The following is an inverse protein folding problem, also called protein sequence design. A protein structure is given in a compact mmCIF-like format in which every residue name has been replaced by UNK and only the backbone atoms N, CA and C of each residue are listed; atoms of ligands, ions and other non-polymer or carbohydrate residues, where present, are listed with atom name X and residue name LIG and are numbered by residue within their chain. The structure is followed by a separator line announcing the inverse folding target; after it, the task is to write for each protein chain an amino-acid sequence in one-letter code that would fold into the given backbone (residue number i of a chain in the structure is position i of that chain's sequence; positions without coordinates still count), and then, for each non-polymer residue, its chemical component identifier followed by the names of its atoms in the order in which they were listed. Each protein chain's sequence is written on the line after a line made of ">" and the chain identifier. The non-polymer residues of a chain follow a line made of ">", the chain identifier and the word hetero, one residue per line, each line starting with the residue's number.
data_IF_634948237695
#
_entry.id   IF_634948237695
#
_cell.length_a   1.000
_cell.length_b   1.000
_cell.length_c   1.000
_cell.angle_alpha   90.00
_cell.angle_beta   90.00
_cell.angle_gamma   90.00
#
_symmetry.space_group_name_H-M   'P 1'
#
loop_
_entity.id
_entity.type
_entity.pdbx_description
1 polymer ?
#
# COMPACT_ATOMS: atom_id res chain seq x y z
N UNK A 1 -41.49 -77.43 -28.60
CA UNK A 1 -42.08 -77.39 -26.90
C UNK A 1 -40.81 -77.69 -25.79
N UNK A 2 -40.06 -77.01 -25.15
CA UNK A 2 -40.48 -75.64 -24.08
C UNK A 2 -39.49 -74.89 -24.08
N UNK A 3 -39.73 -73.40 -23.94
CA UNK A 3 -38.88 -72.18 -23.80
C UNK A 3 -39.20 -72.16 -22.92
N UNK A 4 -37.81 -71.75 -21.69
CA UNK A 4 -37.81 -70.55 -20.68
C UNK A 4 -36.43 -70.69 -19.67
N UNK A 5 -35.55 -69.99 -19.58
CA UNK A 5 -34.93 -68.88 -18.54
C UNK A 5 -33.96 -69.49 -17.82
N UNK A 6 -32.80 -69.66 -17.39
CA UNK A 6 -32.58 -68.35 -17.03
C UNK A 6 -31.38 -67.48 -16.85
N UNK A 7 -31.73 -66.07 -17.75
CA UNK A 7 -30.35 -65.21 -17.53
C UNK A 7 -30.69 -64.45 -16.18
N UNK A 8 -29.68 -64.60 -15.35
CA UNK A 8 -29.91 -63.74 -14.19
C UNK A 8 -27.91 -64.00 -13.28
N UNK A 9 -27.44 -63.07 -13.88
CA UNK A 9 -26.29 -62.43 -12.51
C UNK A 9 -25.07 -62.43 -12.57
N UNK A 10 -24.56 -61.71 -13.64
CA UNK A 10 -23.54 -60.99 -13.50
C UNK A 10 -23.24 -59.38 -13.57
N UNK A 11 -24.46 -58.76 -13.26
CA UNK A 11 -24.50 -57.18 -13.54
C UNK A 11 -23.92 -56.54 -12.12
N UNK A 12 -23.09 -56.84 -11.68
CA UNK A 12 -22.67 -55.75 -10.45
C UNK A 12 -20.80 -55.86 -10.69
N UNK A 13 -20.01 -54.90 -10.01
CA UNK A 13 -20.21 -53.48 -10.45
C UNK A 13 -19.27 -52.71 -10.75
N UNK A 14 -19.11 -51.75 -11.58
CA UNK A 14 -17.99 -51.29 -12.61
C UNK A 14 -18.37 -49.53 -12.15
N UNK A 15 -19.69 -49.47 -11.53
CA UNK A 15 -19.87 -47.91 -11.42
C UNK A 15 -19.68 -47.39 -9.95
N UNK A 16 -19.15 -48.00 -8.74
CA UNK A 16 -18.86 -47.62 -7.65
C UNK A 16 -17.73 -47.24 -7.35
N UNK A 17 -16.33 -47.94 -7.86
CA UNK A 17 -15.05 -47.17 -8.07
C UNK A 17 -14.98 -46.14 -8.70
N UNK A 18 -14.94 -46.01 -9.74
CA UNK A 18 -15.36 -44.90 -10.86
C UNK A 18 -15.62 -42.79 -9.85
N UNK A 19 -16.66 -43.64 -9.50
CA UNK A 19 -17.36 -42.25 -8.22
C UNK A 19 -16.79 -42.05 -7.47
N UNK A 20 -16.23 -42.98 -6.34
CA UNK A 20 -15.67 -42.82 -5.38
C UNK A 20 -14.06 -41.97 -5.87
N UNK A 21 -13.29 -42.03 -7.01
CA UNK A 21 -11.84 -41.62 -7.30
C UNK A 21 -12.40 -40.34 -7.69
N UNK A 22 -13.65 -39.81 -8.51
CA UNK A 22 -13.91 -38.74 -8.79
C UNK A 22 -14.13 -38.40 -7.37
N UNK A 23 -14.96 -38.30 -6.66
CA UNK A 23 -14.90 -37.52 -5.49
C UNK A 23 -13.79 -37.43 -4.63
N UNK A 24 -12.76 -38.27 -4.57
CA UNK A 24 -11.68 -38.26 -3.84
C UNK A 24 -10.96 -37.01 -4.49
N UNK A 25 -10.91 -37.05 -5.82
CA UNK A 25 -9.93 -36.46 -6.46
C UNK A 25 -10.62 -34.44 -6.69
N UNK A 26 -11.94 -34.40 -6.74
CA UNK A 26 -12.65 -33.32 -6.41
C UNK A 26 -12.50 -32.78 -4.97
N UNK A 27 -12.65 -33.76 -4.12
CA UNK A 27 -12.32 -33.24 -2.51
C UNK A 27 -10.94 -32.97 -2.51
N UNK A 28 -9.95 -33.50 -2.90
CA UNK A 28 -8.73 -33.01 -3.05
C UNK A 28 -8.11 -31.79 -3.41
N UNK A 29 -8.95 -31.41 -4.49
CA UNK A 29 -8.71 -30.29 -5.39
C UNK A 29 -8.94 -29.37 -4.83
N UNK A 30 -10.49 -29.37 -4.29
CA UNK A 30 -10.94 -27.95 -3.61
C UNK A 30 -10.17 -27.68 -2.43
N UNK A 31 -9.89 -28.91 -1.83
CA UNK A 31 -8.58 -28.84 -0.40
C UNK A 31 -7.51 -27.90 -1.02
N UNK A 32 -6.78 -28.37 -2.00
CA UNK A 32 -5.28 -28.04 -2.63
C UNK A 32 -5.86 -26.00 -2.99
N UNK A 33 -6.99 -25.84 -3.46
CA UNK A 33 -7.11 -24.80 -4.01
C UNK A 33 -8.26 -23.70 -2.59
N UNK A 34 -8.07 -24.36 -1.84
CA UNK A 34 -8.64 -23.70 -0.16
C UNK A 34 -7.30 -23.45 -0.13
N UNK A 35 -6.37 -24.47 0.57
CA UNK A 35 -4.89 -24.63 1.42
C UNK A 35 -4.35 -23.24 0.35
N UNK A 36 -4.21 -22.91 -0.65
CA UNK A 36 -3.18 -22.18 -1.43
C UNK A 36 -3.81 -20.54 -1.23
N UNK A 37 -5.14 -20.54 -1.98
CA UNK A 37 -5.87 -19.41 -1.57
C UNK A 37 -5.81 -18.62 -0.22
N UNK A 38 -6.16 -19.56 0.93
CA UNK A 38 -5.31 -19.14 2.53
C UNK A 38 -4.19 -18.64 2.49
N UNK A 39 -3.29 -19.87 2.06
CA UNK A 39 -1.96 -19.17 2.01
C UNK A 39 -1.51 -17.46 1.22
N UNK A 40 -2.31 -17.09 0.06
CA UNK A 40 -1.92 -16.36 -0.61
C UNK A 40 -2.31 -15.29 -0.02
N UNK A 41 -3.96 -15.16 0.58
CA UNK A 41 -4.39 -14.42 1.68
C UNK A 41 -3.07 -13.35 2.46
N UNK A 42 -2.86 -14.82 3.83
CA UNK A 42 -1.99 -14.80 4.58
C UNK A 42 -0.59 -13.59 4.11
N UNK A 43 -0.16 -14.56 3.18
CA UNK A 43 0.60 -13.78 2.75
C UNK A 43 0.79 -12.41 2.15
N UNK A 44 -0.37 -12.08 1.86
CA UNK A 44 -0.47 -10.77 1.17
C UNK A 44 -0.88 -9.72 2.50
N UNK A 45 -1.57 -10.26 3.68
CA UNK A 45 -1.76 -9.31 4.79
C UNK A 45 -0.82 -9.50 5.34
N UNK A 46 0.53 -10.57 5.93
CA UNK A 46 1.69 -10.21 5.66
C UNK A 46 2.51 -9.09 5.55
N UNK A 47 2.37 -9.19 4.33
CA UNK A 47 2.87 -8.27 3.45
C UNK A 47 2.88 -6.89 3.30
N UNK A 48 1.07 -6.37 3.26
CA UNK A 48 0.86 -5.46 3.81
C UNK A 48 1.16 -4.61 5.32
N UNK A 49 1.23 -5.67 6.40
CA UNK A 49 1.03 -5.42 7.86
C UNK A 49 2.45 -4.69 7.85
N UNK A 50 3.43 -5.66 7.41
CA UNK A 50 5.07 -4.92 6.80
C UNK A 50 4.53 -3.61 6.85
N UNK A 51 4.28 -3.64 5.23
CA UNK A 51 4.69 -2.20 4.50
C UNK A 51 4.15 -1.27 5.36
N UNK A 52 2.78 -1.46 5.82
CA UNK A 52 2.29 -0.45 7.34
C UNK A 52 2.96 0.05 8.65
N UNK A 53 3.53 -0.78 9.45
CA UNK A 53 4.60 -0.78 10.14
C UNK A 53 5.46 -0.01 9.95
N UNK A 54 5.88 -0.15 8.46
CA UNK A 54 7.08 0.96 8.38
C UNK A 54 7.04 2.06 7.76
N UNK A 55 5.42 2.87 7.38
CA UNK A 55 4.68 3.90 7.09
C UNK A 55 4.72 4.60 8.46
N UNK A 56 4.29 3.92 8.94
CA UNK A 56 3.90 4.64 10.78
C UNK A 56 4.82 5.16 11.34
N UNK A 57 6.10 4.62 11.43
CA UNK A 57 7.22 4.97 12.18
C UNK A 57 7.45 6.21 11.29
N UNK A 58 7.31 6.76 10.05
CA UNK A 58 7.90 7.87 9.53
C UNK A 58 6.94 8.73 9.30
N UNK A 59 5.52 8.48 9.58
CA UNK A 59 4.39 9.32 8.97
C UNK A 59 4.68 10.66 10.05
N UNK A 60 4.96 10.06 11.52
CA UNK A 60 4.65 11.25 12.33
C UNK A 60 5.64 12.26 12.05
N UNK A 61 7.08 12.05 12.17
CA UNK A 61 7.83 12.61 11.84
C UNK A 61 7.76 13.39 10.47
N UNK A 62 7.67 12.82 9.10
CA UNK A 62 7.45 13.56 8.48
C UNK A 62 6.31 14.64 8.51
N UNK A 63 5.18 14.67 9.00
CA UNK A 63 4.27 15.52 9.47
C UNK A 63 4.68 16.82 9.96
N UNK A 64 5.42 16.08 11.42
CA UNK A 64 6.07 17.47 11.99
C UNK A 64 7.04 18.04 11.26
N UNK A 65 7.87 17.40 10.36
CA UNK A 65 8.53 18.18 9.47
C UNK A 65 8.33 19.18 8.93
N UNK A 66 7.43 18.75 8.27
CA UNK A 66 6.60 19.88 7.26
C UNK A 66 5.95 20.57 7.90
N UNK A 67 5.48 20.95 9.66
CA UNK A 67 4.30 21.49 10.01
C UNK A 67 5.97 22.70 10.63
N UNK A 68 6.71 21.71 11.22
CA UNK A 68 7.80 22.72 11.68
C UNK A 68 8.63 23.49 10.68
N UNK A 69 8.82 22.84 9.65
CA UNK A 69 9.25 23.05 8.01
C UNK A 69 8.60 24.88 7.49
N UNK A 70 7.41 24.94 6.89
CA UNK A 70 6.14 25.53 6.98
C UNK A 70 6.11 26.74 8.19
N UNK A 71 6.50 26.33 8.88
CA UNK A 71 5.91 27.56 10.24
C UNK A 71 7.39 28.36 10.45
N UNK A 72 8.99 27.30 10.47
CA UNK A 72 9.98 28.33 9.77
C UNK A 72 9.92 29.20 9.01
N UNK A 73 9.54 28.69 7.75
CA UNK A 73 9.76 29.14 6.29
C UNK A 73 8.92 30.34 6.19
N UNK A 74 7.72 30.68 6.52
CA UNK A 74 6.76 31.75 6.80
C UNK A 74 7.73 33.01 7.68
N UNK A 75 8.49 32.41 8.98
CA UNK A 75 8.88 33.53 9.94
C UNK A 75 10.64 33.62 9.90
N UNK A 76 11.00 33.24 9.46
CA UNK A 76 12.59 33.44 8.85
C UNK A 76 12.98 32.92 7.06
N UNK A 77 11.90 32.83 6.53
CA UNK A 77 12.38 32.34 4.77
C UNK A 77 13.21 31.29 5.04
N UNK A 78 13.57 30.25 5.75
CA UNK A 78 14.43 29.01 5.42
C UNK A 78 13.60 27.57 6.03
N UNK A 79 13.89 26.79 5.80
CA UNK A 79 13.46 25.64 5.74
C UNK A 79 14.63 25.34 7.20
N UNK A 80 13.88 24.69 8.19
CA UNK A 80 14.29 24.36 9.46
C UNK A 80 15.02 23.09 9.62
N UNK A 81 16.01 22.78 10.19
CA UNK A 81 16.59 21.37 10.71
C UNK A 81 15.83 19.76 10.70
N UNK A 82 15.43 19.36 9.16
CA UNK A 82 15.22 17.93 8.86
C UNK A 82 15.30 17.26 10.47
N UNK A 83 14.39 16.78 11.44
CA UNK A 83 14.11 15.94 12.13
C UNK A 83 15.26 14.53 11.75
N UNK A 84 16.43 14.25 12.27
CA UNK A 84 16.58 12.41 12.39
C UNK A 84 16.12 11.64 12.40
N UNK A 85 16.41 11.05 11.49
CA UNK A 85 15.32 9.49 11.88
C UNK A 85 16.16 8.49 11.56
N UNK A 86 16.47 7.33 12.75
CA UNK A 86 17.19 6.54 12.57
C UNK A 86 17.24 5.56 11.44
N UNK A 87 18.07 5.15 11.24
CA UNK A 87 18.98 4.06 9.91
C UNK A 87 17.62 2.79 10.04
N UNK A 88 16.92 2.30 8.71
CA UNK A 88 17.44 2.66 7.52
C UNK A 88 16.52 3.98 7.40
N UNK A 89 15.89 4.54 7.53
CA UNK A 89 15.11 5.67 7.42
C UNK A 89 15.70 7.19 6.54
N UNK A 90 15.32 7.42 5.86
CA UNK A 90 15.58 8.99 5.57
C UNK A 90 14.64 10.49 5.38
N UNK A 91 14.26 11.10 5.69
CA UNK A 91 13.40 12.40 5.28
C UNK A 91 14.44 13.13 4.56
N UNK A 92 13.75 13.66 3.41
CA UNK A 92 14.22 14.84 2.54
C UNK A 92 12.96 15.72 2.21
N UNK A 93 13.52 17.11 2.99
CA UNK A 93 12.94 18.23 2.76
C UNK A 93 13.15 19.13 2.00
N UNK A 94 12.27 19.31 0.76
CA UNK A 94 12.41 20.44 -0.56
C UNK A 94 11.90 21.15 -0.43
N UNK A 95 12.20 22.51 -0.80
CA UNK A 95 11.14 23.76 -0.96
C UNK A 95 11.68 24.37 -2.41
N UNK A 96 10.43 24.65 -3.16
CA UNK A 96 10.35 25.23 -4.39
C UNK A 96 9.25 26.14 -4.81
N UNK A 97 9.60 27.23 -5.91
CA UNK A 97 8.58 27.84 -6.45
C UNK A 97 8.03 27.16 -7.62
N UNK A 98 6.20 27.40 -7.34
CA UNK A 98 5.94 26.97 -8.30
C UNK A 98 4.63 27.73 -8.72
N UNK A 99 3.49 27.58 -9.41
CA UNK A 99 2.54 28.01 -9.83
C UNK A 99 1.26 27.23 -9.50
N UNK A 100 0.68 27.31 -8.46
CA UNK A 100 -0.63 26.95 -8.13
C UNK A 100 -2.03 28.02 -8.66
N UNK A 101 -2.87 27.67 -9.47
CA UNK A 101 -4.03 28.20 -9.61
C UNK A 101 -3.70 30.42 -9.83
N UNK A 102 -2.80 29.70 -10.72
CA UNK A 102 -2.05 31.11 -11.43
C UNK A 102 -2.16 32.04 -10.38
N UNK A 103 -0.96 31.70 -9.47
CA UNK A 103 -0.24 32.26 -8.08
C UNK A 103 0.93 31.92 -8.10
N UNK A 104 1.87 32.48 -8.20
CA UNK A 104 2.99 32.15 -7.77
C UNK A 104 3.39 31.41 -6.03
N UNK A 105 3.49 30.73 -5.12
CA UNK A 105 3.25 29.57 -4.21
C UNK A 105 4.21 28.65 -4.49
N UNK A 106 5.27 28.96 -2.89
CA UNK A 106 6.16 27.87 -2.40
C UNK A 106 5.84 26.44 -2.36
N UNK A 107 6.33 25.11 -3.09
CA UNK A 107 5.63 24.17 -2.90
C UNK A 107 6.45 23.69 -1.72
N UNK A 108 6.13 22.95 -0.56
CA UNK A 108 7.00 22.49 0.73
C UNK A 108 6.38 20.94 0.09
N UNK A 109 8.06 19.90 -0.14
CA UNK A 109 7.63 18.61 -0.03
C UNK A 109 8.49 18.29 0.93
N UNK A 110 7.94 16.94 1.65
CA UNK A 110 8.79 16.27 2.53
C UNK A 110 8.76 14.75 2.01
N UNK A 111 9.85 14.14 1.67
CA UNK A 111 10.12 12.40 1.00
C UNK A 111 10.32 12.02 2.17
N UNK A 112 9.83 10.54 2.39
CA UNK A 112 10.48 9.42 3.46
C UNK A 112 10.57 8.68 2.70
N UNK A 113 11.73 8.06 3.17
CA UNK A 113 12.51 6.85 2.29
C UNK A 113 12.48 5.73 3.65
N UNK A 114 12.93 4.47 2.84
CA UNK A 114 13.27 3.83 3.71
C UNK A 114 14.06 2.85 2.96
N UNK A 115 15.82 3.00 3.16
CA UNK A 115 17.03 2.66 2.34
C UNK A 115 16.94 3.42 1.30
N UNK A 116 16.12 2.77 0.09
CA UNK A 116 16.40 3.93 -1.20
C UNK A 116 14.79 3.87 -2.08
N UNK A 117 14.31 3.31 -1.15
CA UNK A 117 12.60 3.04 -1.70
C UNK A 117 11.77 4.51 -1.28
N UNK A 118 10.99 5.09 -1.90
CA UNK A 118 10.45 5.72 -1.22
C UNK A 118 9.02 5.60 -0.91
N UNK A 119 8.80 5.51 0.47
CA UNK A 119 7.44 4.82 0.91
C UNK A 119 6.32 6.29 1.54
N UNK A 120 6.83 7.27 1.24
CA UNK A 120 5.76 8.40 1.68
C UNK A 120 6.33 9.87 0.79
N UNK A 121 5.26 10.37 -0.06
CA UNK A 121 5.99 12.00 0.12
C UNK A 121 4.42 12.92 0.31
N UNK A 122 4.65 14.02 1.12
CA UNK A 122 4.16 14.84 1.41
C UNK A 122 4.42 16.38 0.31
N UNK A 123 3.08 16.83 0.51
CA UNK A 123 2.99 18.19 -0.67
C UNK A 123 2.16 19.17 0.32
N UNK A 124 3.04 20.32 0.01
CA UNK A 124 2.26 21.31 1.15
C UNK A 124 2.32 22.95 0.44
N UNK A 125 1.95 23.35 0.46
CA UNK A 125 1.74 25.24 -0.30
C UNK A 125 2.24 25.75 1.03
N UNK A 126 3.10 26.82 0.48
CA UNK A 126 3.31 27.63 1.67
C UNK A 126 2.84 29.07 0.93
N UNK A 127 2.17 29.97 1.77
CA UNK A 127 1.77 31.31 0.68
C UNK A 127 2.55 32.13 1.62
N UNK A 128 3.21 33.74 1.18
CA UNK A 128 3.78 34.53 1.46
C UNK A 128 3.50 35.50 1.90
N UNK A 129 1.97 35.69 1.41
CA UNK A 129 0.87 36.92 1.34
C UNK A 129 0.77 37.39 0.49
N UNK A 130 -0.12 38.58 0.34
CA UNK A 130 -0.18 38.91 -0.79
C UNK A 130 0.63 40.15 -0.71
N UNK A 131 1.32 40.81 -1.72
CA UNK A 131 2.36 41.55 -1.43
C UNK A 131 1.89 42.89 -1.13
N UNK A 132 2.28 43.40 0.01
CA UNK A 132 1.98 44.94 0.47
C UNK A 132 2.46 45.79 -0.59
N UNK A 133 0.68 46.63 -0.73
CA UNK A 133 1.32 47.78 -1.75
C UNK A 133 2.58 47.87 -1.68
N UNK A 134 3.54 48.39 -2.25
CA UNK A 134 4.83 49.28 -2.05
C UNK A 134 3.73 50.74 -1.59
N UNK A 135 3.95 50.77 -0.37
CA UNK A 135 3.52 52.47 0.38
C UNK A 135 4.40 53.63 -0.81
N UNK A 136 4.17 53.99 -1.94
CA UNK A 136 5.10 54.80 -2.68
C UNK A 136 4.52 56.19 -1.52
N UNK A 137 4.91 56.81 -0.48
CA UNK A 137 4.93 57.77 0.11
C UNK A 137 5.93 58.45 0.08
N UNK A 138 7.02 59.32 -0.72
CA UNK A 138 7.77 60.12 -0.75
C UNK A 138 7.68 61.22 0.25
#
# INVERSE_FOLDING_TARGET
>A
MVIKQYILGKGKCYHSQGYLYVEALGGTLITVLFILTITALIGSLVLQWRKARIQQELIQVAITAMEEGKYKYQHTGQLGEVPMVKEPYKLVQTIHATIAHDMAVKELEVIGYYEQQEILRFKTYVWEGIPNQVDISK
#
